data_IF_426284278039
#
_entry.id   IF_426284278039
#
_cell.length_a   1.000
_cell.length_b   1.000
_cell.length_c   1.000
_cell.angle_alpha   90.00
_cell.angle_beta   90.00
_cell.angle_gamma   90.00
#
_symmetry.space_group_name_H-M   'P 1'
#
loop_
_entity.id
_entity.type
_entity.pdbx_description
1 polymer ?
#
# COMPACT_ATOMS: atom_id res chain seq x y z
N UNK A 1 10.95 -8.17 -12.58
CA UNK A 1 9.90 -8.89 -11.98
C UNK A 1 10.70 -8.77 -10.31
N UNK A 2 10.20 -7.48 -9.69
CA UNK A 2 10.94 -7.50 -8.58
C UNK A 2 9.17 -7.74 -7.75
N UNK A 3 9.40 -9.30 -6.95
CA UNK A 3 8.24 -9.32 -5.87
C UNK A 3 8.97 -9.18 -5.11
N UNK A 4 9.67 -7.53 -4.27
CA UNK A 4 9.94 -7.20 -3.67
C UNK A 4 9.36 -6.02 -2.35
N UNK A 5 9.50 -6.11 -1.06
CA UNK A 5 9.27 -5.01 -0.59
C UNK A 5 9.51 -3.53 -1.57
N UNK A 6 10.49 -3.72 -1.72
CA UNK A 6 11.23 -2.38 -2.39
C UNK A 6 9.54 -1.67 -3.72
N UNK A 7 9.82 -2.73 -4.42
CA UNK A 7 8.70 -2.73 -5.76
C UNK A 7 7.09 -2.41 -5.05
N UNK A 8 6.98 -3.01 -4.09
CA UNK A 8 5.44 -3.21 -3.37
C UNK A 8 5.21 -1.67 -2.63
N UNK A 9 6.46 -1.31 -2.32
CA UNK A 9 6.58 0.09 -1.30
C UNK A 9 6.69 0.93 -2.23
N UNK A 10 6.99 0.98 -3.56
CA UNK A 10 6.87 1.96 -4.43
C UNK A 10 5.85 2.24 -5.45
N UNK A 11 4.59 0.80 -5.60
CA UNK A 11 3.52 0.92 -5.91
C UNK A 11 2.57 1.99 -4.90
N UNK A 12 3.02 1.07 -3.44
CA UNK A 12 1.98 2.10 -2.37
C UNK A 12 2.38 3.46 -2.47
N UNK A 13 3.39 4.00 -2.71
CA UNK A 13 3.44 5.37 -2.86
C UNK A 13 2.74 5.82 -4.49
N UNK A 14 2.88 5.29 -5.28
CA UNK A 14 2.81 5.51 -6.71
C UNK A 14 1.22 6.27 -6.78
N UNK A 15 0.22 5.08 -6.01
CA UNK A 15 -1.49 4.60 -5.69
C UNK A 15 -1.68 6.07 -5.17
N UNK A 16 -0.89 6.05 -3.87
CA UNK A 16 -0.81 7.68 -2.94
C UNK A 16 -1.14 8.69 -3.83
N UNK A 17 0.38 9.23 -4.01
CA UNK A 17 0.34 10.39 -4.67
C UNK A 17 -0.52 10.62 -6.19
N UNK A 18 -1.11 9.11 -6.70
CA UNK A 18 -2.19 9.23 -7.88
C UNK A 18 -2.88 9.67 -6.97
N UNK A 19 -3.45 9.48 -6.24
CA UNK A 19 -4.94 10.13 -5.88
C UNK A 19 -4.83 11.57 -4.98
N UNK A 20 -3.72 11.76 -4.65
CA UNK A 20 -3.39 13.07 -4.58
C UNK A 20 -3.92 14.29 -3.38
N UNK A 21 -4.28 13.11 -2.73
CA UNK A 21 -5.24 13.39 -0.93
C UNK A 21 -4.16 13.57 0.02
N UNK A 22 -3.29 12.52 -0.08
CA UNK A 22 -1.67 12.71 0.82
C UNK A 22 -0.38 11.80 0.35
N UNK A 23 0.33 12.02 0.83
CA UNK A 23 1.68 11.32 1.03
C UNK A 23 1.94 10.49 1.79
N UNK A 24 2.82 9.94 1.75
CA UNK A 24 3.70 8.38 2.87
C UNK A 24 4.04 9.09 3.84
N UNK A 25 4.30 10.60 4.48
CA UNK A 25 4.00 11.03 5.52
C UNK A 25 2.82 10.92 6.55
N UNK A 26 1.68 11.09 5.95
CA UNK A 26 0.14 10.58 6.37
C UNK A 26 0.02 9.55 6.62
N UNK A 27 0.79 8.45 5.74
CA UNK A 27 0.58 7.25 6.35
C UNK A 27 1.92 6.18 5.75
N UNK A 28 1.32 5.18 7.28
CA UNK A 28 2.30 4.45 7.15
C UNK A 28 2.60 3.48 6.41
N UNK A 29 3.42 3.81 5.13
CA UNK A 29 3.19 2.86 3.82
C UNK A 29 4.12 1.61 4.56
N UNK A 30 4.95 2.11 5.35
CA UNK A 30 5.55 0.23 5.28
C UNK A 30 4.68 -0.79 6.29
N UNK A 31 3.37 0.08 7.36
CA UNK A 31 2.77 -0.96 7.86
C UNK A 31 1.58 -1.30 6.41
N UNK A 32 0.98 -0.40 5.80
CA UNK A 32 0.02 -1.02 4.92
C UNK A 32 0.64 -2.15 3.58
N UNK A 33 2.10 -2.02 3.20
CA UNK A 33 2.87 -2.86 2.72
C UNK A 33 2.99 -4.31 2.84
N UNK A 34 3.20 -4.72 4.31
CA UNK A 34 3.29 -5.56 5.56
C UNK A 34 1.40 -6.22 5.88
N UNK A 35 1.02 -5.29 5.86
CA UNK A 35 -0.41 -5.74 6.21
C UNK A 35 -1.15 -6.14 5.01
N UNK A 36 -1.14 -5.63 3.95
CA UNK A 36 -1.53 -5.71 2.69
C UNK A 36 -0.39 -7.10 1.57
N UNK A 37 0.40 -7.09 2.56
CA UNK A 37 1.47 -8.67 2.22
C UNK A 37 0.71 -9.60 2.94
N UNK A 38 0.08 -9.45 4.13
CA UNK A 38 0.23 -10.50 5.31
C UNK A 38 -1.47 -11.15 4.95
N UNK A 39 -2.39 -10.54 3.95
CA UNK A 39 -3.66 -10.57 3.16
C UNK A 39 -3.65 -11.34 1.83
N UNK A 40 -2.89 -10.63 1.18
CA UNK A 40 -2.91 -11.73 0.03
C UNK A 40 -1.94 -12.81 -0.11
N UNK A 41 -0.70 -12.63 0.98
CA UNK A 41 0.55 -13.84 1.53
C UNK A 41 1.09 -13.81 0.26
N UNK A 42 1.28 -12.65 -0.79
CA UNK A 42 2.29 -12.25 -2.12
C UNK A 42 2.41 -11.18 -1.91
N UNK A 43 3.41 -10.86 -3.13
CA UNK A 43 3.47 -9.03 -3.28
C UNK A 43 2.82 -9.03 -4.30
N UNK A 44 2.04 -9.82 -5.29
CA UNK A 44 1.29 -9.10 -5.85
C UNK A 44 -0.16 -8.20 -5.40
N UNK A 45 0.41 -7.06 -5.28
CA UNK A 45 -1.23 -5.93 -4.59
C UNK A 45 -1.76 -5.22 -5.72
N UNK A 46 -1.43 -6.14 -7.58
CA UNK A 46 -2.63 -5.56 -8.41
C UNK A 46 -3.72 -6.88 -8.60
N UNK A 47 -3.53 -7.64 -7.31
CA UNK A 47 -4.02 -9.09 -7.52
C UNK A 47 -5.13 -8.67 -6.55
N UNK A 48 -5.04 -7.73 -5.62
CA UNK A 48 -5.79 -7.55 -4.49
C UNK A 48 -6.50 -5.99 -5.32
N UNK A 49 -7.89 -6.24 -4.69
CA UNK A 49 -8.76 -5.14 -5.07
C UNK A 49 -8.65 -4.54 -4.53
N UNK A 50 -8.75 -2.85 -4.85
CA UNK A 50 -8.17 -1.95 -4.55
C UNK A 50 -8.96 -0.73 -3.43
N UNK A 51 -10.20 -1.48 -3.47
CA UNK A 51 -11.11 -1.02 -2.14
C UNK A 51 -10.95 -1.57 -1.27
N UNK A 52 -10.17 -2.70 -0.93
CA UNK A 52 -9.77 -3.11 0.08
C UNK A 52 -7.87 -2.98 0.59
N UNK A 53 -7.44 -2.06 -0.62
CA UNK A 53 -6.02 -1.63 -0.35
C UNK A 53 -6.25 -0.26 -0.06
N UNK A 54 -7.33 0.41 -0.47
CA UNK A 54 -7.37 1.84 0.53
C UNK A 54 -8.40 1.70 1.52
N UNK A 55 -8.68 0.67 2.06
CA UNK A 55 -9.29 0.38 3.51
C UNK A 55 -8.06 0.10 4.33
N UNK A 56 -7.13 -0.72 3.97
CA UNK A 56 -5.89 -0.75 4.79
C UNK A 56 -5.29 0.30 4.97
N UNK A 57 -5.16 1.42 3.81
CA UNK A 57 -4.23 2.11 3.38
C UNK A 57 -4.82 3.38 4.77
N UNK A 58 -6.45 3.29 4.67
CA UNK A 58 -7.47 4.51 5.41
C UNK A 58 -7.14 4.12 6.94
N UNK A 59 -7.06 3.15 7.27
CA UNK A 59 -6.85 2.19 8.81
C UNK A 59 -5.28 2.44 9.31
N UNK A 60 -4.34 2.92 8.19
CA UNK A 60 -2.77 3.16 8.30
C UNK A 60 -2.27 4.81 8.05
N UNK A 61 -3.25 5.18 8.16
CA UNK A 61 -3.75 6.79 8.12
C UNK A 61 -2.98 7.41 9.80
N UNK A 62 -1.92 8.39 9.75
CA UNK A 62 -0.99 8.50 10.99
C UNK A 62 -2.00 10.32 11.36
N UNK A 63 -2.64 10.16 12.49
CA UNK A 63 -3.38 11.19 12.96
C UNK A 63 -2.67 12.08 13.63
#
# INVERSE_FOLDING_TARGET
MLDTLESATEYVIAELEAKGTATREDFDVHAIVATTRAIAESWDFRSIDRSTFWNIAAAHIRF
#
